data_IF_046458279467
#
_entry.id   IF_046458279467
#
_cell.length_a   1.000
_cell.length_b   1.000
_cell.length_c   1.000
_cell.angle_alpha   90.00
_cell.angle_beta   90.00
_cell.angle_gamma   90.00
#
_symmetry.space_group_name_H-M   'P 1'
#
loop_
_entity.id
_entity.type
_entity.pdbx_description
1 polymer ?
#
# COMPACT_ATOMS: atom_id res chain seq x y z
N UNK A 1 -13.37 2.23 5.03
CA UNK A 1 -14.02 2.36 3.61
C UNK A 1 -13.10 3.03 2.71
N UNK A 2 -12.95 2.60 1.24
CA UNK A 2 -12.19 3.38 0.16
C UNK A 2 -13.00 3.68 -0.54
N UNK A 3 -12.84 4.92 -1.39
CA UNK A 3 -13.50 5.60 -2.55
C UNK A 3 -12.78 6.33 -3.44
N UNK A 4 -12.56 5.73 -4.86
CA UNK A 4 -11.79 6.53 -5.64
C UNK A 4 -12.64 7.09 -6.80
N UNK A 5 -12.83 8.46 -7.05
CA UNK A 5 -13.83 9.10 -7.98
C UNK A 5 -12.76 9.64 -9.11
N UNK A 6 -12.44 9.01 -10.25
CA UNK A 6 -12.73 9.71 -11.50
C UNK A 6 -10.57 9.66 -11.50
N UNK A 7 -10.24 8.63 -11.07
CA UNK A 7 -9.02 8.29 -11.01
C UNK A 7 -8.38 8.02 -12.20
N UNK A 8 -7.26 9.01 -12.26
CA UNK A 8 -6.39 9.26 -14.23
C UNK A 8 -4.72 9.07 -13.12
N UNK A 9 -3.91 8.40 -14.03
CA UNK A 9 -2.57 8.60 -13.94
C UNK A 9 -1.85 8.58 -15.23
N UNK A 10 -1.90 9.60 -15.25
CA UNK A 10 -0.30 9.77 -16.71
C UNK A 10 1.05 9.56 -16.25
N UNK A 11 2.09 8.83 -16.99
CA UNK A 11 3.49 8.83 -16.90
C UNK A 11 4.07 9.56 -17.71
N UNK A 12 4.78 10.47 -17.64
CA UNK A 12 6.03 11.28 -18.63
C UNK A 12 7.47 10.71 -18.37
N UNK A 13 7.90 10.73 -19.61
CA UNK A 13 9.31 9.95 -19.96
C UNK A 13 9.19 10.91 -21.47
N UNK A 14 10.22 12.06 -20.80
CA UNK A 14 10.42 12.98 -22.11
C UNK A 14 9.27 13.14 -22.49
N UNK A 15 9.19 13.23 -24.21
CA UNK A 15 8.09 13.77 -25.15
C UNK A 15 6.72 12.56 -25.15
N UNK A 16 7.06 11.38 -24.00
CA UNK A 16 6.28 10.41 -24.08
C UNK A 16 5.30 10.59 -23.07
N UNK A 17 3.79 10.09 -23.53
CA UNK A 17 3.19 9.90 -22.38
C UNK A 17 2.08 8.51 -22.14
N UNK A 18 2.26 8.14 -21.22
CA UNK A 18 1.25 6.82 -21.03
C UNK A 18 0.40 6.77 -20.28
N UNK A 19 -1.10 7.43 -20.34
CA UNK A 19 -1.54 6.90 -19.14
C UNK A 19 -2.17 5.66 -18.96
N UNK A 20 -2.15 5.30 -18.13
CA UNK A 20 -2.04 3.90 -16.89
C UNK A 20 -3.11 3.57 -16.94
N UNK A 21 -3.90 4.58 -16.15
CA UNK A 21 -5.39 5.02 -15.60
C UNK A 21 -5.99 6.25 -16.32
N UNK A 22 -7.79 5.66 -16.52
CA UNK A 22 -8.30 6.47 -16.91
C UNK A 22 -9.48 6.51 -16.60
N UNK A 23 -9.93 7.40 -15.86
CA UNK A 23 -11.57 7.95 -14.96
C UNK A 23 -12.01 6.72 -14.16
N UNK A 24 -11.07 6.01 -13.39
CA UNK A 24 -11.48 5.11 -12.33
C UNK A 24 -12.40 5.36 -11.02
N UNK A 25 -13.55 4.72 -11.02
CA UNK A 25 -13.98 4.94 -10.24
C UNK A 25 -14.50 3.98 -9.60
N UNK A 26 -14.34 3.60 -8.15
CA UNK A 26 -15.15 2.57 -7.59
C UNK A 26 -14.92 2.65 -6.13
N UNK A 27 -15.84 1.78 -5.07
CA UNK A 27 -15.86 1.98 -3.49
C UNK A 27 -15.60 0.85 -2.92
N UNK A 28 -14.99 0.49 -2.00
CA UNK A 28 -14.71 -0.83 -1.46
C UNK A 28 -14.83 -0.58 -0.16
N UNK A 29 -15.69 -1.23 0.94
CA UNK A 29 -16.16 -1.44 1.88
C UNK A 29 -15.64 -1.95 2.98
N UNK A 30 -15.50 -1.79 4.49
CA UNK A 30 -15.14 -2.67 5.27
C UNK A 30 -15.71 -4.05 5.34
N UNK A 31 -14.78 -4.86 5.24
CA UNK A 31 -14.75 -6.49 5.04
C UNK A 31 -15.15 -6.87 3.71
N UNK A 32 -15.26 -6.50 2.54
CA UNK A 32 -15.14 -6.84 1.08
C UNK A 32 -13.97 -7.24 0.59
N UNK A 33 -14.19 -8.44 -0.17
CA UNK A 33 -12.94 -9.21 -0.73
C UNK A 33 -13.13 -8.18 -2.46
N UNK A 34 -12.29 -7.22 -2.59
CA UNK A 34 -12.41 -7.03 -4.41
C UNK A 34 -11.05 -7.95 -5.17
N UNK A 35 -11.38 -7.96 -6.39
CA UNK A 35 -10.32 -8.39 -7.28
C UNK A 35 -10.20 -7.49 -8.47
N UNK A 36 -8.85 -7.20 -8.68
CA UNK A 36 -8.78 -6.24 -9.90
C UNK A 36 -8.34 -6.96 -10.89
N UNK A 37 -9.18 -7.38 -12.04
CA UNK A 37 -8.20 -8.53 -12.95
C UNK A 37 -8.10 -7.45 -14.32
N UNK A 38 -7.24 -8.50 -15.50
CA UNK A 38 -7.02 -7.35 -16.72
C UNK A 38 -5.84 -7.73 -17.36
N UNK A 39 -5.73 -7.87 -18.40
CA UNK A 39 -4.25 -8.29 -19.46
C UNK A 39 -3.08 -7.16 -18.80
N UNK A 40 -1.46 -7.71 -18.44
CA UNK A 40 -0.37 -7.26 -18.26
C UNK A 40 -0.22 -6.38 -19.16
N UNK A 41 0.15 -4.65 -18.29
CA UNK A 41 -0.11 -3.43 -18.57
C UNK A 41 -1.18 -3.22 -18.71
N UNK A 42 -2.45 -3.08 -18.12
CA UNK A 42 -3.52 -2.69 -18.18
C UNK A 42 -3.50 -1.93 -16.95
N UNK A 43 -3.11 -1.34 -16.11
CA UNK A 43 -2.35 -0.40 -14.57
C UNK A 43 -3.13 -0.89 -13.94
N UNK A 44 -3.09 -2.54 -13.60
CA UNK A 44 -3.08 -2.65 -11.79
C UNK A 44 -2.36 -2.34 -10.86
N UNK A 45 -0.90 -2.50 -11.27
CA UNK A 45 0.02 -2.39 -10.19
C UNK A 45 -0.32 -1.40 -9.93
N UNK A 46 -0.18 -0.03 -10.95
CA UNK A 46 -0.14 1.75 -10.69
C UNK A 46 -1.80 1.67 -10.15
N UNK A 47 -2.63 0.85 -10.32
CA UNK A 47 -3.93 1.29 -9.16
C UNK A 47 -3.67 0.71 -8.00
N UNK A 48 -3.35 -0.11 -7.61
CA UNK A 48 -2.56 -0.78 -6.39
C UNK A 48 -1.75 0.06 -5.58
N UNK A 49 -0.35 0.44 -6.26
CA UNK A 49 0.35 1.39 -5.94
C UNK A 49 -0.01 2.96 -5.28
N UNK A 50 -1.70 3.31 -6.15
CA UNK A 50 -1.97 4.38 -5.30
C UNK A 50 -2.79 4.15 -4.37
N UNK A 51 -3.55 3.17 -4.28
CA UNK A 51 -4.43 2.47 -3.24
C UNK A 51 -3.56 2.16 -1.71
N UNK A 52 -2.04 1.72 -2.30
CA UNK A 52 -1.12 1.41 -1.18
C UNK A 52 -0.60 2.78 -0.56
N UNK A 53 -1.04 4.02 -1.01
CA UNK A 53 -0.54 5.34 -0.59
C UNK A 53 1.44 4.98 -1.25
N UNK A 54 1.50 4.26 -1.95
CA UNK A 54 3.13 4.10 -2.48
C UNK A 54 3.14 5.28 -3.64
N UNK A 55 2.31 5.62 -4.55
CA UNK A 55 2.56 6.40 -5.69
C UNK A 55 1.14 7.65 -5.56
N UNK A 56 1.05 8.79 -6.45
CA UNK A 56 -0.19 9.29 -6.51
C UNK A 56 -0.96 9.49 -7.76
N UNK A 57 -2.30 9.61 -8.02
CA UNK A 57 -2.81 9.79 -9.03
C UNK A 57 -2.30 11.14 -9.93
N UNK A 58 -2.84 11.20 -11.44
CA UNK A 58 -2.36 12.54 -11.45
C UNK A 58 -3.91 13.22 -11.80
N UNK A 59 -4.88 12.98 -11.53
CA UNK A 59 -6.24 13.12 -11.90
C UNK A 59 -7.19 12.36 -11.27
N UNK A 60 -8.53 13.39 -10.50
CA UNK A 60 -8.92 12.26 -9.80
C UNK A 60 -9.41 12.82 -8.05
N UNK A 61 -9.92 11.88 -7.62
CA UNK A 61 -10.07 12.00 -5.80
C UNK A 61 -10.03 11.02 -5.40
N UNK A 62 -9.11 10.64 -4.05
CA UNK A 62 -8.93 9.34 -3.47
C UNK A 62 -9.58 9.80 -1.80
N UNK A 63 -10.16 8.48 -1.44
CA UNK A 63 -10.69 8.79 -0.51
C UNK A 63 -10.61 7.50 0.52
N UNK A 64 -9.90 8.05 2.11
CA UNK A 64 -9.68 7.09 2.87
C UNK A 64 -10.45 7.22 4.03
N UNK A 65 -11.41 6.39 4.59
CA UNK A 65 -12.11 6.44 5.40
C UNK A 65 -12.88 8.10 5.41
N UNK A 66 -13.50 8.25 4.64
CA UNK A 66 -14.17 9.86 3.83
C UNK A 66 -13.13 10.94 4.05
N UNK A 67 -11.75 10.27 4.52
CA UNK A 67 -10.62 11.96 4.28
C UNK A 67 -10.27 11.93 3.03
N UNK A 68 -10.42 13.05 1.96
CA UNK A 68 -9.53 13.09 0.95
C UNK A 68 -7.76 12.82 1.22
N UNK A 69 -7.38 11.83 0.34
CA UNK A 69 -6.05 11.47 0.66
C UNK A 69 -4.82 12.83 0.09
N UNK A 70 -5.41 13.53 -0.92
CA UNK A 70 -4.56 14.92 -1.18
C UNK A 70 -4.34 15.97 -0.28
N UNK A 71 -5.35 15.87 0.68
CA UNK A 71 -5.66 16.54 2.05
C UNK A 71 -4.93 16.39 3.09
N UNK A 72 -4.03 15.03 3.15
CA UNK A 72 -3.51 14.52 3.94
C UNK A 72 -1.58 14.80 4.00
N UNK A 73 -1.35 15.69 5.33
CA UNK A 73 0.23 15.67 5.14
C UNK A 73 1.28 14.04 4.49
N UNK A 74 2.36 13.95 3.88
CA UNK A 74 3.27 12.91 3.53
C UNK A 74 3.44 12.20 4.76
N UNK A 75 3.71 12.84 5.91
CA UNK A 75 4.41 12.36 7.27
C UNK A 75 2.89 11.14 7.62
N UNK A 76 2.00 12.06 7.87
CA UNK A 76 0.47 11.00 8.15
C UNK A 76 0.32 9.76 7.09
N UNK A 77 0.53 10.37 5.83
CA UNK A 77 0.14 9.21 4.75
C UNK A 77 1.51 8.07 4.92
N UNK A 78 2.46 8.44 5.52
CA UNK A 78 3.33 7.10 5.98
C UNK A 78 3.09 6.64 7.07
N UNK A 79 2.20 7.31 8.26
CA UNK A 79 1.68 6.90 9.31
C UNK A 79 0.35 5.63 9.26
N UNK A 80 -0.87 6.25 8.22
CA UNK A 80 -1.73 5.32 7.60
C UNK A 80 -1.03 4.45 6.85
N UNK A 81 -0.19 3.79 5.88
CA UNK A 81 0.84 2.92 5.40
C UNK A 81 1.03 1.93 6.11
N UNK A 82 1.70 2.53 7.47
CA UNK A 82 2.34 1.43 8.31
C UNK A 82 1.27 1.50 9.14
N UNK A 83 0.18 1.54 9.65
CA UNK A 83 -0.69 1.20 10.68
C UNK A 83 -1.90 0.70 10.40
N UNK A 84 -2.49 0.49 8.74
CA UNK A 84 -3.62 0.63 7.86
C UNK A 84 -3.29 0.12 7.02
N UNK A 85 -2.36 -0.34 6.20
CA UNK A 85 -1.91 -0.82 5.06
C UNK A 85 -1.48 -1.88 4.84
N UNK A 86 -2.10 -3.07 4.65
CA UNK A 86 -0.77 -4.27 3.85
C UNK A 86 -0.45 -4.22 3.09
N UNK A 87 0.79 -4.11 2.74
CA UNK A 87 1.37 -4.75 1.40
C UNK A 87 1.92 -5.96 0.52
N UNK A 88 1.44 -6.94 0.05
CA UNK A 88 2.11 -8.04 -0.37
C UNK A 88 2.57 -7.70 -1.62
N UNK A 89 3.87 -7.35 -2.17
CA UNK A 89 4.45 -7.31 -3.05
C UNK A 89 4.87 -8.58 -4.12
N UNK A 90 4.76 -8.76 -5.01
CA UNK A 90 5.00 -9.43 -6.04
C UNK A 90 6.95 -9.82 -6.30
N UNK A 91 7.97 -8.90 -5.78
CA UNK A 91 9.12 -9.64 -5.22
C UNK A 91 10.04 -9.41 -3.91
N UNK A 92 8.76 -9.82 -2.99
CA UNK A 92 8.95 -9.97 -1.10
C UNK A 92 9.46 -8.33 -1.31
N UNK A 93 9.55 -7.69 -1.62
CA UNK A 93 10.15 -6.43 -0.49
C UNK A 93 11.32 -6.66 0.83
N UNK A 94 11.98 -8.11 0.49
CA UNK A 94 13.05 -8.29 1.48
C UNK A 94 14.28 -7.33 1.57
N UNK A 95 14.58 -7.19 2.80
CA UNK A 95 16.28 -6.82 2.54
C UNK A 95 17.32 -8.10 2.72
N UNK A 96 17.69 -8.32 1.82
CA UNK A 96 18.59 -9.47 1.80
C UNK A 96 19.62 -9.72 2.29
N UNK A 97 20.11 -8.83 2.94
CA UNK A 97 21.05 -8.91 4.04
C UNK A 97 21.00 -8.88 5.58
N UNK A 98 19.65 -8.76 5.75
CA UNK A 98 18.59 -8.77 7.10
C UNK A 98 18.30 -10.36 7.66
N UNK A 99 18.39 -10.57 8.67
CA UNK A 99 17.84 -12.04 9.15
C UNK A 99 16.09 -11.55 8.95
N UNK A 100 15.13 -12.87 8.92
CA UNK A 100 13.56 -12.98 9.01
C UNK A 100 13.45 -11.57 10.06
N UNK A 101 13.75 -11.82 11.65
CA UNK A 101 13.38 -10.91 12.16
C UNK A 101 13.72 -9.39 12.32
N UNK A 102 15.02 -9.40 11.46
CA UNK A 102 15.13 -7.78 11.11
C UNK A 102 14.22 -7.30 10.13
N UNK A 103 13.37 -7.88 9.13
CA UNK A 103 13.02 -7.62 8.18
C UNK A 103 11.63 -7.55 8.66
N UNK A 104 11.01 -8.26 10.14
CA UNK A 104 9.57 -8.05 10.53
C UNK A 104 9.91 -6.77 11.10
N UNK A 105 10.84 -6.41 11.58
CA UNK A 105 11.42 -5.60 12.90
C UNK A 105 10.92 -4.01 12.09
N UNK A 106 11.59 -3.89 11.16
CA UNK A 106 11.12 -2.68 10.02
C UNK A 106 9.87 -1.71 9.64
N UNK A 107 8.65 -2.42 9.74
CA UNK A 107 7.67 -1.58 10.22
C UNK A 107 7.34 -1.34 11.61
N UNK A 108 8.18 -1.84 12.62
CA UNK A 108 7.63 -1.38 14.07
C UNK A 108 9.10 -0.28 14.18
N UNK A 109 9.30 -0.12 13.43
CA UNK A 109 10.91 1.10 14.26
C UNK A 109 9.99 2.34 13.64
N UNK A 110 8.95 2.40 12.68
CA UNK A 110 8.03 3.45 12.39
C UNK A 110 7.05 3.88 12.76
N UNK A 111 6.56 2.78 13.70
CA UNK A 111 4.95 2.75 14.41
C UNK A 111 5.37 3.98 15.37
N UNK A 112 3.99 4.58 16.04
CA UNK A 112 4.08 5.41 17.33
C UNK A 112 3.58 5.28 18.39
N UNK A 113 3.01 3.60 18.07
CA UNK A 113 2.65 2.93 19.11
C UNK A 113 3.77 2.22 20.03
N UNK A 114 3.18 2.33 20.99
CA UNK A 114 4.54 1.67 22.09
C UNK A 114 4.20 -0.36 21.96
N UNK A 115 4.84 -0.44 21.50
CA UNK A 115 4.75 -2.12 21.64
C UNK A 115 6.02 -3.01 21.54
N UNK A 116 5.79 -3.97 22.36
CA UNK A 116 6.44 -4.81 23.13
C UNK A 116 7.00 -5.70 21.36
N UNK A 117 8.27 -5.29 20.66
CA UNK A 117 8.54 -5.24 19.90
C UNK A 117 9.03 -6.80 19.51
N UNK A 118 10.00 -7.58 19.98
CA UNK A 118 10.05 -8.48 20.48
C UNK A 118 8.67 -9.73 20.42
N UNK A 119 7.53 -9.38 21.29
CA UNK A 119 6.59 -10.26 21.22
C UNK A 119 5.82 -10.07 19.98
N UNK A 120 5.93 -9.17 19.51
CA UNK A 120 4.98 -8.92 18.39
C UNK A 120 5.74 -9.60 17.48
N UNK A 121 6.94 -9.78 16.67
CA UNK A 121 7.82 -10.40 15.87
C UNK A 121 7.62 -11.57 15.87
N UNK A 122 8.13 -12.22 17.62
CA UNK A 122 7.89 -13.89 17.62
C UNK A 122 6.34 -14.39 17.27
N UNK A 123 4.94 -13.44 17.81
CA UNK A 123 3.57 -13.40 17.15
C UNK A 123 3.32 -13.85 16.12
N UNK A 124 3.87 -12.79 15.11
CA UNK A 124 3.76 -13.00 13.51
C UNK A 124 4.49 -14.64 13.18
N UNK A 125 5.92 -14.46 13.65
CA UNK A 125 6.62 -15.32 13.40
C UNK A 125 5.63 -16.90 13.50
N UNK A 126 5.01 -16.88 15.13
CA UNK A 126 4.05 -18.04 14.85
C UNK A 126 3.15 -18.02 14.04
N UNK A 127 2.24 -17.18 14.05
CA UNK A 127 1.21 -17.08 13.16
C UNK A 127 1.31 -17.54 11.60
N UNK A 128 2.46 -17.49 11.31
CA UNK A 128 2.90 -18.16 9.62
C UNK A 128 4.12 -19.15 9.71
N UNK A 129 4.09 -19.84 10.82
CA UNK A 129 4.33 -21.29 11.09
C UNK A 129 6.16 -21.29 11.19
N UNK A 130 6.57 -20.55 11.36
CA UNK A 130 8.09 -19.80 11.46
C UNK A 130 8.71 -19.60 12.46
N UNK A 131 8.12 -20.10 13.86
CA UNK A 131 8.87 -19.98 15.44
C UNK A 131 9.91 -20.37 15.70
N UNK A 132 10.63 -21.31 14.65
CA UNK A 132 11.90 -21.87 15.20
C UNK A 132 12.94 -20.75 14.00
N UNK A 133 12.72 -20.10 13.22
CA UNK A 133 13.82 -19.45 12.69
C UNK A 133 14.26 -17.94 13.16
#
# INVERSE_FOLDING_TARGET
MIRLDNISKTFHDGDTQVQALKNISFEVNKGELVAIIGKSGSGKSTLLNILGLLDKQTDGDYYIDGKKVSSIPEREKAKLRNSHIGFVMQDFALVEKYTVKQNINIPLIYTDKPVNKEKAINDVLKSVGLSDK
#
